data_IF_326529612118
#
_entry.id   IF_326529612118
#
_cell.length_a   1.000
_cell.length_b   1.000
_cell.length_c   1.000
_cell.angle_alpha   90.00
_cell.angle_beta   90.00
_cell.angle_gamma   90.00
#
_symmetry.space_group_name_H-M   'P 1'
#
loop_
_entity.id
_entity.type
_entity.pdbx_description
1 polymer ?
#
# COMPACT_ATOMS: atom_id res chain seq x y z
N UNK A 1 31.00 11.08 0.44
CA UNK A 1 30.85 9.92 1.24
C UNK A 1 29.48 10.94 2.07
N UNK A 2 28.20 10.69 1.82
CA UNK A 2 27.16 11.02 3.29
C UNK A 2 27.54 9.68 3.71
N UNK A 3 27.47 9.37 5.21
CA UNK A 3 27.32 8.13 5.71
C UNK A 3 26.00 9.01 6.61
N UNK A 4 24.84 8.24 6.10
CA UNK A 4 23.85 8.15 6.86
C UNK A 4 23.50 6.61 7.28
N UNK A 5 24.11 6.34 8.50
CA UNK A 5 23.91 5.25 8.90
C UNK A 5 22.56 4.97 9.89
N UNK A 6 21.94 4.72 8.76
CA UNK A 6 20.92 4.49 9.58
C UNK A 6 20.45 3.23 9.94
N UNK A 7 20.07 2.86 11.28
CA UNK A 7 19.98 1.89 12.11
C UNK A 7 18.86 1.52 11.85
N UNK A 8 18.25 0.37 11.05
CA UNK A 8 17.38 -0.50 10.88
C UNK A 8 17.32 -1.35 12.47
N UNK A 9 16.01 -0.63 12.88
CA UNK A 9 15.98 -1.57 14.26
C UNK A 9 15.87 -3.28 13.98
N UNK A 10 16.60 -4.03 14.11
CA UNK A 10 16.20 -5.59 14.38
C UNK A 10 14.86 -5.81 14.29
N UNK A 11 13.95 -5.69 14.35
CA UNK A 11 12.48 -5.93 14.35
C UNK A 11 12.55 -7.70 15.49
N UNK A 12 11.55 -7.50 16.29
CA UNK A 12 11.54 -8.09 17.20
C UNK A 12 10.84 -9.56 16.46
N UNK A 13 12.08 -10.43 16.60
CA UNK A 13 11.81 -11.47 16.07
C UNK A 13 10.49 -12.21 17.06
N UNK A 14 9.55 -12.22 15.81
CA UNK A 14 7.82 -12.93 16.43
C UNK A 14 8.14 -14.45 17.09
N UNK A 15 7.64 -14.51 18.19
CA UNK A 15 8.03 -16.02 18.55
C UNK A 15 7.09 -16.86 17.93
N UNK A 16 7.06 -18.46 18.33
CA UNK A 16 5.88 -19.18 17.80
C UNK A 16 4.48 -18.58 17.31
N UNK A 17 4.24 -18.75 15.77
CA UNK A 17 2.59 -18.15 15.70
C UNK A 17 1.74 -19.53 15.67
N UNK A 18 0.87 -19.36 16.49
CA UNK A 18 0.02 -20.35 16.30
C UNK A 18 -1.48 -20.00 15.65
N UNK A 19 -2.32 -20.92 15.32
CA UNK A 19 -3.63 -19.83 14.78
C UNK A 19 -4.34 -19.17 15.94
N UNK A 20 -4.60 -19.02 16.87
CA UNK A 20 -4.80 -18.13 17.48
C UNK A 20 -4.27 -16.53 17.28
N UNK A 21 -3.02 -16.25 16.92
CA UNK A 21 -2.48 -15.25 16.40
C UNK A 21 -2.93 -14.69 14.82
N UNK A 22 -3.26 -15.74 14.35
CA UNK A 22 -3.76 -15.52 13.01
C UNK A 22 -5.81 -14.90 12.96
N UNK A 23 -6.31 -15.85 14.23
CA UNK A 23 -7.55 -15.52 14.24
C UNK A 23 -7.50 -14.14 15.14
N UNK A 24 -7.52 -13.47 15.64
CA UNK A 24 -6.45 -12.28 16.15
C UNK A 24 -6.40 -11.28 15.06
N UNK A 25 -5.55 -11.26 14.10
CA UNK A 25 -5.55 -10.74 13.12
C UNK A 25 -6.87 -10.55 12.34
N UNK A 26 -7.28 -11.73 12.23
CA UNK A 26 -8.98 -11.09 11.80
C UNK A 26 -10.12 -10.59 12.56
N UNK A 27 -9.90 -10.68 13.92
CA UNK A 27 -10.69 -9.67 14.52
C UNK A 27 -10.22 -8.02 14.76
N UNK A 28 -8.75 -7.97 14.51
CA UNK A 28 -7.83 -6.66 14.16
C UNK A 28 -8.60 -6.15 13.34
N UNK A 29 -8.51 -6.97 11.37
CA UNK A 29 -9.15 -5.99 10.51
C UNK A 29 -10.22 -6.39 10.28
N UNK A 30 -11.33 -7.03 10.40
CA UNK A 30 -12.78 -6.82 10.94
C UNK A 30 -13.18 -5.53 11.79
N UNK A 31 -12.84 -5.67 13.25
CA UNK A 31 -13.02 -4.26 14.17
C UNK A 31 -12.12 -3.04 13.74
N UNK A 32 -10.91 -3.19 13.52
CA UNK A 32 -10.41 -1.44 12.81
C UNK A 32 -11.57 -1.11 11.54
N UNK A 33 -11.69 -1.98 10.72
CA UNK A 33 -12.64 -1.65 9.39
C UNK A 33 -13.67 -1.06 10.06
N UNK A 34 -14.89 -1.41 10.93
CA UNK A 34 -15.80 -1.70 11.43
C UNK A 34 -15.77 -0.17 12.34
N UNK A 35 -14.32 0.27 12.70
CA UNK A 35 -14.34 1.60 13.69
C UNK A 35 -14.42 2.87 12.39
N UNK A 36 -13.52 2.17 11.50
CA UNK A 36 -13.32 3.40 10.09
C UNK A 36 -14.41 3.68 9.62
N UNK A 37 -15.36 2.32 9.65
CA UNK A 37 -16.75 2.78 9.44
C UNK A 37 -17.82 3.81 10.10
N UNK A 38 -17.95 3.43 10.96
CA UNK A 38 -18.40 4.12 12.70
C UNK A 38 -18.09 5.77 12.38
N UNK A 39 -16.84 6.08 12.25
CA UNK A 39 -15.78 6.89 12.30
C UNK A 39 -16.30 7.57 10.86
N UNK A 40 -15.99 6.90 9.64
CA UNK A 40 -16.93 8.30 8.59
C UNK A 40 -18.46 7.92 8.18
N UNK A 41 -18.77 7.13 8.92
CA UNK A 41 -20.75 7.49 8.97
C UNK A 41 -21.28 8.30 9.73
N UNK A 42 -20.53 8.46 11.27
CA UNK A 42 -21.38 8.60 12.42
C UNK A 42 -20.79 10.29 12.88
N UNK A 43 -19.01 9.47 13.17
CA UNK A 43 -18.47 10.70 13.83
C UNK A 43 -17.77 12.10 13.34
N UNK A 44 -17.11 11.59 11.99
CA UNK A 44 -16.30 12.69 11.23
C UNK A 44 -16.41 12.18 9.64
N UNK A 45 -18.46 12.89 9.42
CA UNK A 45 -18.27 12.25 8.34
C UNK A 45 -17.63 12.74 6.83
N UNK A 46 -17.27 14.39 7.28
CA UNK A 46 -16.58 15.44 6.15
C UNK A 46 -15.52 16.03 6.78
N UNK A 47 -14.38 16.24 6.91
CA UNK A 47 -13.66 16.92 7.50
C UNK A 47 -13.19 18.34 6.07
N UNK A 48 -13.83 19.39 6.68
CA UNK A 48 -13.53 20.51 5.88
C UNK A 48 -14.49 20.44 4.63
N UNK A 49 -15.66 19.88 4.40
CA UNK A 49 -16.60 20.03 3.60
C UNK A 49 -15.81 18.37 2.14
N UNK A 50 -14.65 17.78 2.77
CA UNK A 50 -14.42 16.39 2.31
C UNK A 50 -14.69 15.46 2.69
N UNK A 51 -15.39 14.75 2.04
CA UNK A 51 -15.79 12.76 2.72
C UNK A 51 -14.28 12.39 2.14
N UNK A 52 -14.49 12.00 3.99
CA UNK A 52 -13.35 10.78 3.59
C UNK A 52 -13.98 9.50 3.72
N UNK A 53 -13.22 8.47 3.04
CA UNK A 53 -13.89 7.25 3.01
C UNK A 53 -13.44 6.22 3.76
N UNK A 54 -14.14 5.21 3.95
CA UNK A 54 -13.89 4.96 5.60
C UNK A 54 -12.83 3.84 5.26
N UNK A 55 -11.97 3.27 4.25
CA UNK A 55 -10.69 2.95 3.68
C UNK A 55 -9.52 4.23 4.00
N UNK A 56 -9.79 5.05 3.47
CA UNK A 56 -8.28 6.11 4.65
C UNK A 56 -8.76 6.26 6.18
N UNK A 57 -9.85 6.26 6.52
CA UNK A 57 -9.73 5.98 7.80
C UNK A 57 -9.35 4.67 8.45
N UNK A 58 -9.61 3.47 7.56
CA UNK A 58 -8.69 2.58 8.28
C UNK A 58 -7.19 2.34 8.24
N UNK A 59 -6.66 2.89 7.21
CA UNK A 59 -5.35 3.07 6.73
C UNK A 59 -5.03 4.12 8.20
N UNK A 60 -5.83 5.16 8.60
CA UNK A 60 -5.17 6.09 9.71
C UNK A 60 -4.61 5.42 10.96
N UNK A 61 -6.63 4.18 11.48
CA UNK A 61 -6.48 3.81 12.50
C UNK A 61 -5.50 2.31 12.55
N UNK A 62 -5.11 1.62 11.56
CA UNK A 62 -4.31 0.90 11.33
C UNK A 62 -2.86 1.02 12.15
N UNK A 63 -2.33 2.13 11.09
CA UNK A 63 -1.25 3.23 11.51
C UNK A 63 -1.13 3.75 12.72
N UNK A 64 -1.98 3.82 13.33
CA UNK A 64 -2.16 4.10 14.61
C UNK A 64 -2.12 3.43 15.95
N UNK A 65 -2.29 2.06 15.40
CA UNK A 65 -2.63 1.19 16.25
C UNK A 65 -1.19 0.29 16.17
N UNK A 66 -0.72 0.29 15.29
CA UNK A 66 0.98 -0.09 15.17
C UNK A 66 1.82 0.54 15.88
N UNK A 67 1.52 2.16 15.91
CA UNK A 67 2.45 3.14 16.81
C UNK A 67 2.22 3.34 17.82
N UNK A 68 0.37 2.75 18.31
CA UNK A 68 0.37 3.04 19.82
C UNK A 68 1.50 1.33 20.49
N UNK A 69 2.24 0.73 19.95
CA UNK A 69 2.53 -0.30 20.82
C UNK A 69 1.54 -1.63 21.23
N UNK A 70 0.60 -1.43 21.20
CA UNK A 70 -0.75 -2.35 21.92
C UNK A 70 -0.69 -3.96 20.73
N UNK A 71 -0.13 -3.74 19.68
CA UNK A 71 -0.09 -5.44 19.13
C UNK A 71 1.55 -5.88 19.25
N UNK A 72 1.67 -7.31 20.13
CA UNK A 72 2.67 -8.00 20.03
C UNK A 72 3.35 -8.13 18.87
N UNK A 73 4.58 -8.43 18.57
CA UNK A 73 5.18 -9.40 17.29
C UNK A 73 4.27 -10.71 16.87
N UNK A 74 4.05 -11.33 17.65
CA UNK A 74 3.55 -12.44 17.66
C UNK A 74 1.88 -12.36 17.09
N UNK A 75 1.41 -11.16 17.37
CA UNK A 75 -0.15 -10.46 16.61
C UNK A 75 0.29 -10.06 15.27
N UNK A 76 1.02 -9.10 15.14
CA UNK A 76 1.59 -8.69 14.23
C UNK A 76 1.88 -9.74 13.09
N UNK A 77 2.90 -10.62 13.26
CA UNK A 77 3.30 -11.60 12.11
C UNK A 77 1.45 -12.45 12.10
N UNK A 78 0.65 -12.68 12.86
CA UNK A 78 -0.86 -13.31 12.70
C UNK A 78 -1.38 -12.67 12.06
N UNK A 79 -1.44 -11.43 11.20
CA UNK A 79 -1.87 -10.40 10.86
C UNK A 79 -1.57 -10.51 9.66
N UNK A 80 -0.28 -10.82 9.90
CA UNK A 80 0.38 -10.91 7.95
C UNK A 80 0.34 -12.32 7.77
N UNK A 81 0.26 -13.48 8.41
CA UNK A 81 -0.13 -14.52 8.03
C UNK A 81 -1.59 -15.06 7.29
N UNK A 82 -2.42 -14.27 7.86
CA UNK A 82 -3.46 -13.90 7.62
C UNK A 82 -3.95 -13.45 5.92
N UNK A 83 -3.32 -12.15 6.19
CA UNK A 83 -3.43 -11.29 4.78
C UNK A 83 -2.47 -12.36 3.90
N UNK A 84 -1.47 -12.93 3.93
CA UNK A 84 -0.66 -14.25 3.25
C UNK A 84 -1.86 -15.09 2.37
N UNK A 85 -2.34 -15.52 3.24
CA UNK A 85 -3.37 -16.43 3.12
C UNK A 85 -4.36 -15.88 2.36
N UNK A 86 -4.87 -14.69 2.32
CA UNK A 86 -5.78 -14.39 1.42
C UNK A 86 -5.20 -13.70 0.14
N UNK A 87 -4.16 -12.95 0.24
CA UNK A 87 -3.43 -12.76 -1.15
C UNK A 87 -3.10 -13.87 -2.12
N UNK A 88 -2.87 -15.01 -1.26
CA UNK A 88 -2.14 -16.47 -2.08
C UNK A 88 -3.38 -16.98 -2.34
N UNK A 89 -4.16 -17.42 -1.38
CA UNK A 89 -4.90 -18.61 -1.53
C UNK A 89 -6.15 -18.13 -2.66
N UNK A 90 -6.84 -17.09 -1.75
CA UNK A 90 -8.25 -16.27 -2.38
C UNK A 90 -8.63 -15.58 -3.24
N UNK A 91 -7.00 -15.51 -3.69
CA UNK A 91 -7.27 -14.32 -5.07
C UNK A 91 -7.57 -14.67 -5.88
N UNK A 92 -7.71 -15.67 -6.30
CA UNK A 92 -8.30 -16.04 -7.54
C UNK A 92 -9.65 -16.15 -7.32
N UNK A 93 -10.33 -16.58 -6.14
CA UNK A 93 -11.63 -16.58 -6.35
C UNK A 93 -12.01 -14.57 -6.12
N UNK A 94 -11.09 -13.86 -5.30
CA UNK A 94 -11.26 -12.78 -5.56
C UNK A 94 -11.52 -11.86 -6.74
N UNK A 95 -10.58 -12.72 -7.65
CA UNK A 95 -10.73 -12.05 -9.27
C UNK A 95 -11.98 -12.30 -10.00
N UNK A 96 -12.49 -13.63 -9.98
CA UNK A 96 -13.55 -14.42 -10.71
C UNK A 96 -14.61 -13.02 -9.81
N UNK A 97 -14.77 -13.17 -8.72
CA UNK A 97 -16.00 -11.67 -8.16
C UNK A 97 -15.31 -10.61 -8.90
N UNK A 98 -14.46 -10.13 -9.04
CA UNK A 98 -13.66 -8.89 -9.64
C UNK A 98 -14.54 -8.51 -11.33
N UNK A 99 -13.88 -9.94 -11.94
CA UNK A 99 -14.51 -10.55 -13.16
C UNK A 99 -16.05 -10.02 -13.45
N UNK A 100 -16.86 -10.56 -12.49
CA UNK A 100 -18.32 -10.24 -12.62
C UNK A 100 -18.86 -9.03 -12.12
N UNK A 101 -18.38 -8.63 -10.91
CA UNK A 101 -18.95 -7.57 -10.55
C UNK A 101 -18.36 -5.94 -11.06
N UNK A 102 -17.21 -5.92 -11.65
CA UNK A 102 -16.57 -4.64 -11.51
C UNK A 102 -15.75 -4.41 -13.12
N UNK A 103 -15.84 -5.63 -13.92
CA UNK A 103 -15.19 -5.32 -15.09
C UNK A 103 -16.01 -5.27 -16.34
N UNK A 104 -16.12 -4.04 -17.05
CA UNK A 104 -16.38 -4.09 -18.14
C UNK A 104 -15.55 -4.81 -19.13
N UNK A 105 -15.33 -5.78 -20.20
CA UNK A 105 -14.59 -5.64 -21.32
C UNK A 105 -14.86 -4.71 -22.17
N UNK A 106 -16.05 -4.23 -22.85
CA UNK A 106 -15.62 -3.00 -23.21
C UNK A 106 -15.17 -1.86 -23.27
N UNK A 107 -15.01 -1.54 -21.88
CA UNK A 107 -14.57 -0.28 -21.27
C UNK A 107 -12.70 -0.99 -21.28
N UNK A 108 -12.24 -2.14 -21.14
CA UNK A 108 -11.30 -2.06 -21.47
C UNK A 108 -10.22 -1.93 -22.69
N UNK A 109 -11.49 -2.55 -23.65
CA UNK A 109 -10.64 -2.27 -25.13
C UNK A 109 -10.71 -1.04 -25.39
N UNK A 110 -11.98 -0.39 -24.60
CA UNK A 110 -12.12 1.40 -25.25
C UNK A 110 -10.62 1.83 -24.51
N UNK A 111 -10.65 1.51 -23.37
CA UNK A 111 -8.57 2.11 -22.58
C UNK A 111 -7.37 1.27 -23.30
N UNK A 112 -7.72 0.96 -24.25
CA UNK A 112 -6.54 0.18 -25.08
C UNK A 112 -6.14 1.64 -26.35
N UNK A 113 -5.54 2.30 -26.07
CA UNK A 113 -5.36 3.63 -27.05
C UNK A 113 -3.95 4.20 -26.62
N UNK A 114 -3.49 4.23 -27.62
CA UNK A 114 -2.14 5.01 -27.57
C UNK A 114 -1.85 5.93 -26.95
N UNK A 115 -2.92 6.86 -26.86
CA UNK A 115 -3.01 8.21 -25.70
C UNK A 115 -3.07 7.50 -24.86
N UNK A 116 -3.55 6.67 -24.14
CA UNK A 116 -3.37 5.93 -22.97
C UNK A 116 -2.55 5.46 -22.37
N UNK A 117 -1.69 4.65 -23.33
CA UNK A 117 -0.06 4.50 -22.75
C UNK A 117 0.51 5.24 -23.09
N UNK A 118 0.84 6.95 -24.15
CA UNK A 118 1.57 7.50 -23.54
C UNK A 118 1.52 7.98 -22.32
N UNK A 119 -0.11 8.86 -21.70
CA UNK A 119 0.19 9.13 -20.74
C UNK A 119 0.25 8.18 -19.36
N UNK A 120 0.37 6.96 -19.58
CA UNK A 120 0.95 6.10 -18.32
C UNK A 120 2.24 6.17 -18.32
N UNK A 121 3.42 5.88 -19.89
CA UNK A 121 4.06 6.34 -19.90
C UNK A 121 4.71 7.59 -18.80
N UNK A 122 4.48 8.82 -18.99
CA UNK A 122 4.55 10.21 -18.52
C UNK A 122 4.05 9.89 -17.48
N UNK A 123 3.25 9.56 -16.63
CA UNK A 123 2.93 9.34 -15.28
C UNK A 123 4.54 8.59 -14.62
N UNK A 124 5.20 7.57 -14.73
CA UNK A 124 5.80 6.01 -14.60
C UNK A 124 7.07 7.72 -15.10
N UNK A 125 7.47 8.18 -15.57
CA UNK A 125 8.98 9.00 -15.53
C UNK A 125 8.47 10.30 -14.72
N UNK A 126 6.83 10.85 -14.01
CA UNK A 126 7.11 11.44 -13.51
C UNK A 126 7.07 11.21 -12.17
N UNK A 127 6.96 9.66 -11.58
CA UNK A 127 6.95 8.96 -10.44
C UNK A 127 8.39 8.66 -10.19
N UNK A 128 9.26 8.53 -11.18
CA UNK A 128 10.49 8.61 -11.36
C UNK A 128 11.28 9.54 -11.05
N UNK A 129 11.08 10.83 -11.59
CA UNK A 129 11.92 12.15 -11.63
C UNK A 129 11.61 12.79 -10.38
N UNK A 130 10.01 12.59 -9.66
CA UNK A 130 9.95 12.72 -8.42
C UNK A 130 10.70 12.68 -7.51
N UNK A 131 10.46 10.69 -7.15
CA UNK A 131 11.24 10.10 -6.11
C UNK A 131 12.54 10.35 -6.48
N UNK A 132 13.28 10.77 -7.43
CA UNK A 132 15.01 11.20 -7.51
C UNK A 132 15.62 12.02 -6.68
N UNK A 133 14.07 13.17 -7.29
CA UNK A 133 14.89 14.23 -6.76
C UNK A 133 14.33 14.68 -4.89
N UNK A 134 13.04 14.30 -4.94
CA UNK A 134 12.63 13.99 -3.30
C UNK A 134 13.91 13.26 -3.10
N UNK A 135 14.04 11.74 -3.13
CA UNK A 135 15.17 11.02 -2.03
C UNK A 135 16.30 11.53 -2.29
N UNK A 136 16.93 12.75 -3.23
CA UNK A 136 18.49 13.24 -3.25
C UNK A 136 18.18 14.61 -2.38
N UNK A 137 17.35 15.35 -1.98
CA UNK A 137 16.98 16.17 -0.79
C UNK A 137 17.13 15.65 0.32
N UNK A 138 16.97 14.16 0.37
CA UNK A 138 16.88 13.76 1.41
C UNK A 138 17.87 13.13 1.64
N UNK A 139 18.75 13.07 1.04
CA UNK A 139 20.25 12.11 0.96
C UNK A 139 20.14 11.02 0.75
N UNK A 140 19.06 10.61 0.13
CA UNK A 140 19.23 9.20 -0.76
C UNK A 140 19.67 9.16 -1.95
N UNK A 141 20.18 8.09 -2.50
CA UNK A 141 20.82 7.80 -3.70
C UNK A 141 19.42 8.06 -4.65
N UNK A 142 19.75 8.90 -5.78
CA UNK A 142 18.87 9.40 -6.59
C UNK A 142 18.34 8.27 -7.36
N UNK A 143 18.93 6.78 -7.59
CA UNK A 143 18.52 6.04 -8.61
C UNK A 143 18.15 4.87 -7.73
N UNK A 144 18.24 4.66 -6.61
CA UNK A 144 17.64 4.01 -5.74
C UNK A 144 16.23 4.52 -5.16
N UNK A 145 16.46 5.44 -4.72
CA UNK A 145 14.83 6.50 -5.02
C UNK A 145 13.66 6.29 -5.71
N UNK A 146 14.76 6.70 -7.18
CA UNK A 146 13.62 6.27 -8.13
C UNK A 146 12.89 4.84 -8.25
N UNK A 147 13.23 3.86 -7.88
CA UNK A 147 13.53 2.53 -8.35
C UNK A 147 12.37 2.41 -6.90
N UNK A 148 12.62 2.53 -5.92
CA UNK A 148 12.28 1.73 -4.55
C UNK A 148 10.62 2.89 -4.12
N UNK A 149 10.65 4.49 -4.27
CA UNK A 149 10.23 4.95 -4.69
C UNK A 149 9.01 5.69 -5.24
N UNK A 150 9.41 5.34 -6.26
CA UNK A 150 8.95 5.55 -7.51
C UNK A 150 8.33 4.48 -8.63
N UNK A 151 9.36 3.73 -9.12
CA UNK A 151 8.83 2.53 -10.10
C UNK A 151 7.89 1.50 -8.88
N UNK A 152 8.36 1.40 -7.95
CA UNK A 152 8.04 0.39 -6.80
C UNK A 152 6.41 0.86 -6.66
N UNK A 153 5.94 2.14 -6.58
CA UNK A 153 5.30 3.13 -6.65
C UNK A 153 3.73 2.66 -7.89
N UNK A 154 4.87 2.86 -9.18
CA UNK A 154 3.61 2.98 -10.18
C UNK A 154 3.90 1.50 -10.98
N UNK A 155 4.14 0.77 -10.29
CA UNK A 155 3.73 -0.93 -10.36
C UNK A 155 2.44 -1.45 -9.85
N UNK A 156 2.59 -2.57 -10.48
CA UNK A 156 1.10 -3.54 -9.57
C UNK A 156 1.86 -4.01 -8.56
N UNK A 157 2.06 -3.47 -7.51
CA UNK A 157 2.30 -3.92 -5.71
C UNK A 157 3.20 -4.80 -6.12
N UNK A 158 2.92 -5.90 -5.00
CA UNK A 158 4.00 -6.64 -4.13
C UNK A 158 3.75 -7.28 -5.47
N UNK A 159 3.96 -7.91 -6.37
CA UNK A 159 3.77 -8.63 -7.77
C UNK A 159 4.91 -8.10 -8.54
N UNK A 160 4.63 -6.93 -8.83
CA UNK A 160 5.28 -5.74 -9.51
C UNK A 160 6.52 -5.26 -8.94
N UNK A 161 6.75 -5.29 -7.64
CA UNK A 161 8.01 -5.17 -7.26
C UNK A 161 9.00 -6.13 -7.27
N UNK A 162 8.83 -7.41 -6.94
CA UNK A 162 9.70 -8.22 -7.33
C UNK A 162 9.92 -8.21 -9.14
N UNK A 163 9.11 -7.89 -10.00
CA UNK A 163 9.73 -8.01 -11.86
C UNK A 163 10.88 -6.63 -12.22
N UNK A 164 10.01 -5.17 -10.80
CA UNK A 164 10.70 -4.37 -11.32
C UNK A 164 12.35 -4.52 -10.39
N UNK A 165 12.41 -4.99 -8.96
CA UNK A 165 13.72 -5.13 -8.69
C UNK A 165 14.81 -6.25 -9.40
N UNK A 166 14.04 -7.12 -9.59
CA UNK A 166 14.58 -8.23 -10.64
C UNK A 166 15.18 -7.68 -12.01
N UNK A 167 14.42 -6.94 -12.91
CA UNK A 167 15.16 -6.12 -14.17
C UNK A 167 15.98 -5.27 -13.41
N UNK A 168 16.54 -4.39 -12.52
CA UNK A 168 17.70 -3.62 -12.20
C UNK A 168 18.33 -4.29 -11.34
N UNK A 169 18.30 -5.66 -10.81
CA UNK A 169 19.00 -6.21 -10.23
C UNK A 169 19.21 -5.76 -8.70
N UNK A 170 17.62 -5.39 -8.01
CA UNK A 170 18.37 -4.65 -6.52
C UNK A 170 17.27 -5.51 -5.83
N UNK A 171 17.56 -6.86 -5.72
CA UNK A 171 15.95 -7.51 -5.22
C UNK A 171 16.67 -7.40 -3.09
N UNK A 172 17.87 -6.53 -2.97
CA UNK A 172 18.48 -6.61 -1.80
C UNK A 172 17.41 -5.01 -1.43
N UNK A 173 16.72 -4.41 -2.27
CA UNK A 173 15.94 -3.40 -1.29
C UNK A 173 14.33 -3.75 -1.52
N UNK A 174 13.89 -4.93 -1.41
CA UNK A 174 12.81 -5.84 -1.26
C UNK A 174 11.59 -4.95 0.09
N UNK A 175 12.54 -4.63 0.85
CA UNK A 175 12.20 -4.26 2.32
C UNK A 175 11.49 -2.97 2.02
N UNK A 176 12.00 -1.80 0.70
CA UNK A 176 11.70 -0.67 0.88
C UNK A 176 10.79 -0.73 0.03
N UNK A 177 10.45 -1.14 -1.05
CA UNK A 177 9.43 -1.37 -2.24
C UNK A 177 8.18 -2.32 -1.28
N UNK A 178 8.18 -2.96 -0.78
CA UNK A 178 7.35 -3.25 0.03
C UNK A 178 6.38 -2.09 1.09
N UNK A 179 7.63 -1.48 1.56
CA UNK A 179 6.84 -0.15 1.98
C UNK A 179 6.11 0.75 1.57
N UNK A 180 6.55 1.01 0.33
CA UNK A 180 6.29 1.74 -0.72
C UNK A 180 4.59 0.98 -1.52
N UNK A 181 4.57 0.06 -1.51
CA UNK A 181 3.58 -0.84 -2.11
C UNK A 181 2.29 -1.09 -1.13
N UNK A 182 3.11 -1.28 0.07
CA UNK A 182 1.60 -1.26 1.47
C UNK A 182 1.21 0.06 2.34
N UNK A 183 2.51 1.16 2.80
CA UNK A 183 2.13 2.08 3.56
C UNK A 183 1.76 3.19 2.43
N UNK A 184 2.83 3.31 1.21
CA UNK A 184 2.56 4.35 -0.02
C UNK A 184 1.26 3.92 -1.04
N UNK A 185 1.09 2.71 -0.54
CA UNK A 185 -0.39 2.36 -1.35
C UNK A 185 -1.80 2.83 -0.61
N UNK A 186 -1.66 3.06 0.78
CA UNK A 186 -2.64 3.22 2.01
C UNK A 186 -2.75 5.17 1.52
N UNK A 187 -1.30 5.50 1.49
CA UNK A 187 -1.46 6.92 1.91
C UNK A 187 -2.13 7.23 0.28
N UNK A 188 -2.14 6.54 -0.53
CA UNK A 188 -2.57 6.93 -2.04
C UNK A 188 -4.12 6.90 -1.81
N UNK A 189 -4.95 6.09 -0.88
CA UNK A 189 -6.36 5.49 -1.09
C UNK A 189 -6.84 7.15 -0.02
N UNK A 190 -5.97 7.78 0.84
CA UNK A 190 -6.05 8.84 1.90
C UNK A 190 -6.27 9.59 0.89
N UNK A 191 -5.12 9.91 -0.16
CA UNK A 191 -4.83 11.38 -1.47
C UNK A 191 -6.34 11.04 -2.28
N UNK A 192 -6.57 10.15 -2.48
CA UNK A 192 -7.60 9.48 -3.58
C UNK A 192 -9.39 9.98 -2.86
N UNK A 193 -9.18 9.62 -1.51
CA UNK A 193 -10.44 9.87 -1.29
C UNK A 193 -10.38 11.71 -1.22
N UNK A 194 -9.57 12.21 -0.73
CA UNK A 194 -9.85 14.07 -0.88
C UNK A 194 -9.92 14.37 -1.78
N UNK A 195 -8.92 13.60 -3.11
CA UNK A 195 -9.10 14.42 -3.88
C UNK A 195 -10.56 14.14 -4.92
N UNK A 196 -11.31 13.22 -4.77
CA UNK A 196 -12.66 12.94 -5.07
C UNK A 196 -13.68 13.20 -4.44
N UNK A 197 -13.37 13.66 -3.10
CA UNK A 197 -14.15 14.78 -2.33
C UNK A 197 -14.27 15.97 -2.66
N UNK A 198 -13.15 16.31 -3.30
CA UNK A 198 -13.10 17.97 -4.27
C UNK A 198 -13.87 18.36 -5.54
N UNK A 199 -13.96 17.00 -6.09
CA UNK A 199 -14.05 16.83 -7.91
C UNK A 199 -15.37 16.34 -7.81
N UNK A 200 -15.97 16.20 -6.93
CA UNK A 200 -18.14 15.87 -6.89
C UNK A 200 -18.58 17.18 -5.69
#
# INVERSE_FOLDING_TARGET
>A
MRKASFKVEEDEKAGQITHRETAVGLVLSTTCFLLAYVVAKKILPSIGGVAIHYFAWMVLIVAALNASGLCSPEIKAGAKRLSDFFSKQLLWVLMVGVGVCYTDLQEIINAITFANVVIAAIIVIGAVLGAAIGGWLMGFFPIESAITAGLCMANRGGSGDLEVLSACNRMNLISYAQISSRLGGGIVLVIASIVFGMMI
#
